data_IF_404394151321
#
_entry.id   IF_404394151321
#
_cell.length_a   1.000
_cell.length_b   1.000
_cell.length_c   1.000
_cell.angle_alpha   90.00
_cell.angle_beta   90.00
_cell.angle_gamma   90.00
#
_symmetry.space_group_name_H-M   'P 1'
#
loop_
_entity.id
_entity.type
_entity.pdbx_description
1 polymer ?
#
# COMPACT_ATOMS: atom_id res chain seq x y z
N UNK A 1 -5.86 6.69 17.13
CA UNK A 1 -5.62 6.52 16.50
C UNK A 1 -5.43 4.62 16.47
N UNK A 2 -5.60 3.66 17.13
CA UNK A 2 -5.79 3.11 17.83
C UNK A 2 -7.06 1.97 18.00
N UNK A 3 -7.90 1.10 17.45
CA UNK A 3 -8.47 0.24 17.55
C UNK A 3 -7.93 -0.44 18.74
N UNK A 4 -8.31 -1.10 19.67
CA UNK A 4 -8.30 -2.52 20.73
C UNK A 4 -9.08 -3.18 19.83
N UNK A 5 -9.00 -4.49 19.43
CA UNK A 5 -9.39 -5.34 18.79
C UNK A 5 -10.22 -6.05 20.09
N UNK A 6 -9.83 -5.65 21.62
CA UNK A 6 -10.15 -6.44 22.53
C UNK A 6 -11.80 -5.50 23.28
N UNK A 7 -12.30 -4.69 22.65
CA UNK A 7 -13.12 -4.17 22.81
C UNK A 7 -14.43 -4.77 21.64
N UNK A 8 -15.27 -5.47 22.67
CA UNK A 8 -16.56 -6.80 21.76
C UNK A 8 -17.56 -5.28 21.64
N UNK A 9 -17.79 -4.54 22.57
CA UNK A 9 -19.09 -3.31 22.39
C UNK A 9 -18.58 -2.51 21.48
N UNK A 10 -17.72 -2.17 21.04
CA UNK A 10 -17.55 -1.12 19.37
C UNK A 10 -15.87 -0.51 19.29
N UNK A 11 -15.36 -2.00 18.89
CA UNK A 11 -13.83 -1.83 18.36
C UNK A 11 -13.08 -0.32 17.74
N UNK A 12 -14.45 0.31 16.94
CA UNK A 12 -13.69 1.54 15.83
C UNK A 12 -14.49 2.71 16.33
N UNK A 13 -15.00 2.48 18.06
CA UNK A 13 -15.67 3.68 18.62
C UNK A 13 -14.66 4.88 18.48
N UNK A 14 -13.63 4.93 19.24
CA UNK A 14 -12.21 5.42 19.25
C UNK A 14 -11.56 6.11 18.21
N UNK A 15 -11.72 5.02 17.57
CA UNK A 15 -11.08 5.24 15.82
C UNK A 15 -11.86 5.96 15.27
N UNK A 16 -10.51 6.75 14.70
CA UNK A 16 -10.77 7.90 13.91
C UNK A 16 -10.72 7.51 12.05
N UNK A 17 -9.23 6.92 12.07
CA UNK A 17 -8.93 6.98 10.72
C UNK A 17 -7.82 5.49 10.74
N UNK A 18 -8.24 4.70 9.68
CA UNK A 18 -7.01 3.47 9.56
C UNK A 18 -6.07 4.00 8.72
N UNK A 19 -4.97 4.15 9.11
CA UNK A 19 -3.47 3.97 8.23
C UNK A 19 -2.90 2.81 8.03
N UNK A 20 -2.41 2.96 6.87
CA UNK A 20 -1.66 1.73 7.02
C UNK A 20 -0.33 2.07 7.70
N UNK A 21 0.56 0.67 7.14
CA UNK A 21 2.08 0.93 8.59
C UNK A 21 2.81 2.22 7.89
N UNK A 22 3.00 2.05 6.93
CA UNK A 22 3.69 3.37 5.96
C UNK A 22 3.30 4.90 6.49
N UNK A 23 1.55 5.07 6.14
CA UNK A 23 1.01 6.38 6.43
C UNK A 23 0.81 6.44 8.04
N UNK A 24 1.41 5.34 8.68
CA UNK A 24 1.30 5.77 10.42
C UNK A 24 2.70 6.72 10.58
N UNK A 25 3.88 5.85 9.74
CA UNK A 25 4.64 6.47 9.66
C UNK A 25 4.75 7.99 9.21
N UNK A 26 4.10 8.18 8.25
CA UNK A 26 4.06 9.28 8.01
C UNK A 26 3.54 10.36 8.64
N UNK A 27 2.31 9.83 9.25
CA UNK A 27 1.61 10.48 10.51
C UNK A 27 2.19 11.34 11.58
N UNK A 28 3.04 10.62 11.95
CA UNK A 28 4.25 10.50 12.74
C UNK A 28 4.97 12.13 12.58
N UNK A 29 5.69 11.82 11.58
CA UNK A 29 6.36 13.10 11.04
C UNK A 29 6.21 14.46 10.86
N UNK A 30 4.71 14.25 10.12
CA UNK A 30 3.92 15.49 9.39
C UNK A 30 2.71 15.59 9.41
N UNK A 31 1.83 14.71 10.12
CA UNK A 31 0.39 15.18 10.92
C UNK A 31 -0.23 14.01 9.42
N UNK A 32 0.21 14.04 8.86
CA UNK A 32 -0.56 13.29 7.41
C UNK A 32 -1.50 12.34 7.66
N UNK A 33 -2.94 11.99 7.35
CA UNK A 33 -3.73 11.13 7.06
C UNK A 33 -4.14 10.79 6.21
N UNK A 34 -3.51 10.68 5.01
CA UNK A 34 -3.95 9.88 3.67
C UNK A 34 -3.40 8.87 3.84
N UNK A 35 -4.03 7.89 3.24
CA UNK A 35 -3.75 6.20 2.81
C UNK A 35 -2.87 6.92 1.12
N UNK A 36 -1.74 5.64 0.96
CA UNK A 36 -1.24 5.77 -0.48
C UNK A 36 -1.81 4.65 -1.06
N UNK A 37 -1.73 5.00 -2.52
CA UNK A 37 -2.59 3.91 -3.04
C UNK A 37 -2.33 2.36 -3.44
N UNK A 38 -0.64 2.26 -3.34
CA UNK A 38 -0.18 0.93 -4.14
C UNK A 38 -0.54 0.05 -2.66
N UNK A 39 -0.49 0.64 -1.60
CA UNK A 39 -0.82 -0.01 -0.41
C UNK A 39 -2.39 -0.23 -0.17
N UNK A 40 -2.86 0.72 -0.09
CA UNK A 40 -4.98 0.24 -0.26
C UNK A 40 -4.71 -0.40 -0.93
N UNK A 41 -4.16 -0.49 -1.92
CA UNK A 41 -4.77 -2.02 -3.03
C UNK A 41 -4.13 -3.35 -2.23
N UNK A 42 -3.78 -3.33 -1.17
CA UNK A 42 -3.29 -5.00 -0.83
C UNK A 42 -4.36 -5.31 0.32
N UNK A 43 -5.05 -4.15 0.30
CA UNK A 43 -6.35 -4.26 1.82
C UNK A 43 -7.57 -5.31 0.88
N UNK A 44 -7.61 -5.48 -0.27
CA UNK A 44 -8.53 -6.38 -1.54
C UNK A 44 -9.93 -5.39 -1.00
N UNK A 45 -9.70 -4.46 -0.54
CA UNK A 45 -10.97 -3.29 -0.05
C UNK A 45 -10.83 -1.76 -0.78
N UNK A 46 -10.17 -1.74 -1.65
CA UNK A 46 -9.73 -0.63 -2.99
C UNK A 46 -9.93 -1.11 -4.27
N UNK A 47 -10.73 -0.33 -5.44
CA UNK A 47 -11.07 -0.26 -6.41
C UNK A 47 -10.43 0.31 -7.43
N UNK A 48 -9.11 -0.33 -7.96
CA UNK A 48 -8.18 -0.04 -8.73
C UNK A 48 -8.93 0.92 -10.22
N UNK A 49 -9.86 0.62 -10.53
CA UNK A 49 -10.54 1.36 -12.07
C UNK A 49 -11.08 2.69 -11.40
N UNK A 50 -12.30 2.65 -10.09
CA UNK A 50 -12.80 3.41 -9.17
C UNK A 50 -11.88 4.64 -8.73
N UNK A 51 -9.99 4.31 -8.73
CA UNK A 51 -9.67 4.55 -7.62
C UNK A 51 -10.30 5.14 -6.20
N UNK A 52 -11.06 4.18 -5.80
CA UNK A 52 -11.65 4.64 -4.58
C UNK A 52 -12.16 3.56 -3.46
N UNK A 53 -12.18 3.19 -2.55
CA UNK A 53 -12.77 2.31 -1.74
C UNK A 53 -14.06 1.40 -1.92
N UNK A 54 -14.14 0.51 -1.18
CA UNK A 54 -15.67 -0.83 -1.74
C UNK A 54 -16.00 -0.64 -0.91
N UNK A 55 -17.29 0.49 -0.18
CA UNK A 55 -17.77 0.15 0.54
C UNK A 55 -18.42 -1.00 0.97
N UNK A 56 -19.23 -1.89 -0.11
CA UNK A 56 -19.90 -2.88 0.17
C UNK A 56 -19.21 -4.14 0.83
N UNK A 57 -17.14 -4.20 0.55
CA UNK A 57 -16.45 -4.97 0.87
C UNK A 57 -16.04 -4.71 2.95
N UNK A 58 -15.81 -3.09 2.67
CA UNK A 58 -15.80 -2.89 3.92
C UNK A 58 -16.97 -2.78 4.84
N UNK A 59 -18.24 -2.86 4.96
CA UNK A 59 -19.51 -3.59 5.43
C UNK A 59 -19.40 -4.65 5.52
N UNK A 60 -18.58 -5.56 4.88
CA UNK A 60 -18.99 -7.32 4.83
C UNK A 60 -17.81 -7.85 6.01
N UNK A 61 -16.67 -6.49 5.96
CA UNK A 61 -15.75 -6.79 7.09
C UNK A 61 -16.08 -6.22 8.37
N UNK A 62 -17.27 -5.41 8.52
CA UNK A 62 -17.65 -5.16 10.08
C UNK A 62 -17.19 -3.51 9.80
N UNK A 63 -16.28 -2.98 8.98
CA UNK A 63 -15.33 -2.10 8.99
C UNK A 63 -15.98 -0.16 8.38
N UNK A 64 -16.01 0.65 9.19
CA UNK A 64 -16.84 1.60 8.83
C UNK A 64 -16.24 2.54 7.76
N UNK A 65 -16.82 2.78 7.03
CA UNK A 65 -16.17 3.58 5.78
C UNK A 65 -15.43 5.25 6.04
N UNK A 66 -16.28 5.77 7.48
CA UNK A 66 -15.71 6.74 7.96
C UNK A 66 -14.15 6.65 8.41
N UNK A 67 -13.70 5.47 8.53
CA UNK A 67 -12.24 5.34 9.17
C UNK A 67 -11.05 5.65 7.60
N UNK A 68 -12.07 5.25 6.76
CA UNK A 68 -10.56 5.15 5.08
C UNK A 68 -10.26 6.12 5.08
N UNK A 69 -9.07 6.13 4.98
CA UNK A 69 -8.54 7.88 4.47
C UNK A 69 -8.87 8.52 3.07
N UNK A 70 -8.49 9.67 2.99
CA UNK A 70 -8.24 9.91 1.02
C UNK A 70 -7.42 8.89 0.49
N UNK A 71 -7.03 8.98 -0.53
CA UNK A 71 -6.18 7.97 -1.05
C UNK A 71 -5.18 9.24 -1.86
N UNK A 72 -4.18 9.10 -1.95
CA UNK A 72 -3.20 9.49 -2.85
C UNK A 72 -1.92 8.80 -3.89
N UNK A 73 -1.95 9.36 -5.23
CA UNK A 73 -0.70 8.42 -5.86
C UNK A 73 0.70 8.94 -5.16
N UNK A 74 1.40 7.67 -5.02
CA UNK A 74 2.38 7.37 -4.72
C UNK A 74 3.87 8.89 -5.44
N UNK A 75 3.02 8.88 -6.62
CA UNK A 75 4.08 9.97 -7.53
C UNK A 75 3.60 11.40 -7.28
N UNK A 76 2.73 11.42 -6.80
CA UNK A 76 2.25 12.92 -6.83
C UNK A 76 3.54 13.92 -6.39
N UNK A 77 3.07 15.14 -6.75
CA UNK A 77 4.21 16.07 -6.78
C UNK A 77 3.98 17.21 -5.59
N UNK A 78 2.45 16.78 -5.19
CA UNK A 78 2.28 18.16 -4.17
C UNK A 78 2.98 16.75 -2.37
N UNK A 79 3.11 18.03 -1.43
CA UNK A 79 3.52 17.21 -0.40
C UNK A 79 2.29 16.95 -0.05
N UNK A 80 2.15 15.55 0.75
CA UNK A 80 1.19 15.07 1.98
C UNK A 80 1.60 15.35 3.50
N UNK A 81 2.28 16.52 3.50
CA UNK A 81 2.50 17.60 4.57
C UNK A 81 3.89 18.11 5.00
N UNK A 82 4.15 18.76 6.22
CA UNK A 82 5.58 19.18 6.30
C UNK A 82 6.04 17.93 7.32
N UNK A 83 7.43 17.97 7.90
CA UNK A 83 8.00 17.24 8.23
C UNK A 83 7.82 18.15 9.96
N UNK A 84 7.47 17.81 11.34
CA UNK A 84 7.28 18.77 12.63
C UNK A 84 8.63 19.33 12.92
N UNK A 85 8.21 20.67 13.31
CA UNK A 85 9.77 21.23 13.30
C UNK A 85 10.94 20.55 14.68
N UNK A 86 10.43 19.99 16.21
CA UNK A 86 11.17 19.26 17.03
C UNK A 86 11.56 17.51 15.76
N UNK A 87 11.33 17.38 15.15
CA UNK A 87 11.81 15.92 14.57
C UNK A 87 12.60 16.57 13.36
N UNK A 88 12.47 17.62 12.51
CA UNK A 88 12.92 18.37 11.40
C UNK A 88 14.20 18.78 12.21
N UNK A 89 14.03 19.59 13.21
CA UNK A 89 15.55 19.58 13.79
C UNK A 89 16.42 18.54 14.64
N UNK A 90 15.74 17.32 14.94
CA UNK A 90 16.41 16.40 15.50
C UNK A 90 17.02 15.62 14.24
N UNK A 91 16.73 15.52 13.08
CA UNK A 91 16.98 14.99 11.71
C UNK A 91 18.42 15.70 11.45
N UNK A 92 18.08 16.89 11.67
CA UNK A 92 19.31 17.89 11.13
C UNK A 92 18.23 18.54 9.64
N UNK A 93 17.34 18.25 9.44
CA UNK A 93 16.78 18.72 8.23
C UNK A 93 16.51 20.12 8.43
N UNK A 94 16.38 20.83 7.00
CA UNK A 94 15.66 22.35 7.01
C UNK A 94 14.26 22.23 7.89
N UNK A 95 14.07 23.21 8.42
CA UNK A 95 12.79 24.01 8.49
C UNK A 95 11.69 23.88 7.35
N UNK A 96 10.55 23.44 7.28
CA UNK A 96 9.81 23.30 6.22
C UNK A 96 10.05 22.01 5.30
N UNK A 97 10.55 21.36 5.64
CA UNK A 97 11.13 19.99 4.78
C UNK A 97 9.60 19.48 4.55
N UNK A 98 9.39 19.56 2.95
CA UNK A 98 8.17 18.75 2.53
C UNK A 98 8.43 16.91 2.95
N UNK A 99 7.21 16.23 3.25
CA UNK A 99 6.67 14.94 3.10
C UNK A 99 5.97 14.34 1.84
N UNK A 100 6.69 14.43 1.64
CA UNK A 100 6.18 13.54 0.02
C UNK A 100 5.46 11.92 0.17
N UNK A 101 4.30 11.31 -0.59
CA UNK A 101 4.32 9.93 -0.70
C UNK A 101 5.13 9.78 -1.65
N UNK A 102 5.17 8.26 -1.94
CA UNK A 102 5.61 7.28 -2.41
C UNK A 102 5.28 6.16 -2.66
N UNK A 103 5.46 5.35 -3.42
CA UNK A 103 5.20 3.82 -3.50
C UNK A 103 5.48 3.46 -1.73
N UNK A 104 4.29 3.20 -1.35
CA UNK A 104 4.94 2.86 0.40
C UNK A 104 4.13 1.13 0.27
N UNK A 105 3.60 0.52 -0.43
CA UNK A 105 4.16 -0.84 -0.49
C UNK A 105 5.40 -0.97 -1.22
N UNK A 106 6.02 -2.03 -0.48
CA UNK A 106 7.63 -2.24 -0.63
C UNK A 106 7.81 -2.90 -2.05
N UNK A 107 6.89 -3.83 -2.33
CA UNK A 107 7.06 -4.72 -3.71
C UNK A 107 6.74 -3.73 -4.78
N UNK A 108 5.89 -2.19 -4.85
CA UNK A 108 5.58 -1.42 -5.73
C UNK A 108 6.78 -0.39 -5.77
N UNK A 109 7.62 0.01 -5.03
CA UNK A 109 8.56 0.55 -5.29
C UNK A 109 10.05 -0.30 -5.39
N UNK A 110 10.09 -1.59 -5.21
CA UNK A 110 11.13 -2.30 -5.43
C UNK A 110 10.56 -2.81 -7.78
N UNK A 111 9.44 -3.04 -8.11
CA UNK A 111 9.05 -3.05 -9.07
C UNK A 111 9.13 -1.55 -9.60
N UNK A 112 8.93 -0.57 -9.49
CA UNK A 112 9.17 1.27 -9.71
C UNK A 112 10.87 0.88 -9.96
N UNK A 113 11.40 0.51 -9.61
CA UNK A 113 12.91 0.67 -9.42
C UNK A 113 13.65 -0.25 -10.37
N UNK A 114 12.68 -1.39 -10.88
CA UNK A 114 13.33 -2.65 -11.50
C UNK A 114 13.08 -1.79 -13.43
N UNK A 115 14.40 -2.49 -14.23
CA UNK A 115 14.92 -1.98 -14.91
C UNK A 115 14.11 -2.35 -16.33
N UNK A 116 12.67 -1.94 -16.21
CA UNK A 116 11.62 -3.22 -16.91
C UNK A 116 11.48 -1.84 -18.17
N UNK A 117 11.40 -2.03 -19.61
CA UNK A 117 11.48 -1.77 -20.92
C UNK A 117 10.65 -1.51 -21.24
N UNK A 118 9.39 -3.14 -21.41
CA UNK A 118 8.39 -2.34 -22.17
C UNK A 118 7.26 -3.96 -21.74
N UNK A 119 5.97 -3.91 -22.25
CA UNK A 119 5.04 -4.95 -21.87
C UNK A 119 4.87 -6.37 -22.23
N UNK A 120 5.67 -7.24 -21.51
CA UNK A 120 6.18 -9.07 -21.51
C UNK A 120 7.25 -8.60 -20.39
N UNK A 121 7.90 -7.56 -19.98
CA UNK A 121 9.09 -7.76 -19.40
C UNK A 121 8.77 -8.57 -17.78
N UNK A 122 9.00 -9.28 -17.11
CA UNK A 122 8.71 -10.15 -15.68
C UNK A 122 9.77 -9.50 -14.87
N UNK A 123 8.96 -9.22 -13.51
CA UNK A 123 9.67 -9.40 -12.21
C UNK A 123 9.62 -10.25 -11.78
N UNK A 124 10.69 -10.38 -11.01
CA UNK A 124 10.87 -11.17 -9.64
C UNK A 124 11.08 -10.73 -8.42
N UNK A 125 10.56 -10.11 -7.32
CA UNK A 125 10.19 -9.53 -5.95
C UNK A 125 10.81 -10.38 -5.26
N UNK A 126 12.04 -10.94 -4.85
CA UNK A 126 12.33 -12.01 -3.97
C UNK A 126 12.88 -11.73 -2.41
N UNK A 127 12.24 -12.21 -1.48
CA UNK A 127 12.80 -12.26 0.10
C UNK A 127 12.20 -13.33 0.67
N UNK A 128 11.30 -13.22 1.92
CA UNK A 128 10.75 -14.04 2.47
C UNK A 128 9.78 -14.62 1.81
N UNK A 129 9.00 -13.38 1.18
CA UNK A 129 8.24 -14.09 -0.14
C UNK A 129 8.52 -14.11 -1.87
N UNK A 130 8.16 -14.40 -2.72
CA UNK A 130 8.90 -14.43 -4.08
C UNK A 130 7.45 -13.88 -4.74
N UNK A 131 7.36 -12.82 -5.06
CA UNK A 131 6.04 -12.22 -5.93
C UNK A 131 6.90 -12.47 -7.45
N UNK A 132 5.84 -13.21 -7.91
CA UNK A 132 6.32 -12.70 -9.62
C UNK A 132 5.21 -12.32 -10.85
N UNK A 133 5.39 -11.36 -11.17
CA UNK A 133 4.69 -10.88 -12.32
C UNK A 133 5.02 -9.86 -13.65
N UNK A 134 4.20 -9.22 -13.93
CA UNK A 134 3.70 -8.53 -14.80
C UNK A 134 3.14 -6.96 -14.36
N UNK A 135 4.24 -5.77 -15.01
CA UNK A 135 3.74 -4.58 -15.29
C UNK A 135 2.70 -4.42 -16.17
N UNK A 136 1.50 -3.67 -16.10
CA UNK A 136 0.66 -3.89 -17.10
C UNK A 136 -0.03 -2.64 -17.19
N UNK A 137 -0.45 -1.78 -18.30
CA UNK A 137 -1.67 -0.58 -18.33
C UNK A 137 -2.93 -0.76 -17.48
N UNK A 138 -3.46 -1.87 -17.66
CA UNK A 138 -4.61 -2.26 -17.47
C UNK A 138 -4.74 -3.40 -16.35
N UNK A 139 -5.66 -3.73 -15.79
CA UNK A 139 -5.96 -4.93 -15.01
C UNK A 139 -6.49 -6.34 -15.54
N UNK A 140 -5.82 -7.32 -15.17
CA UNK A 140 -6.49 -8.66 -16.07
C UNK A 140 -7.34 -9.40 -15.07
N UNK A 141 -9.14 -9.53 -15.18
CA UNK A 141 -10.08 -9.40 -14.54
C UNK A 141 -10.69 -10.47 -14.91
N UNK A 142 -9.96 -11.90 -15.42
CA UNK A 142 -10.59 -12.79 -15.92
C UNK A 142 -10.88 -14.17 -15.52
N UNK A 143 -11.86 -15.08 -15.73
CA UNK A 143 -11.94 -16.45 -14.71
C UNK A 143 -10.69 -17.21 -14.63
N UNK A 144 -9.89 -16.65 -16.13
CA UNK A 144 -8.17 -17.52 -15.50
C UNK A 144 -7.44 -16.89 -15.08
N UNK A 145 -7.33 -15.51 -14.72
CA UNK A 145 -6.59 -15.07 -13.73
C UNK A 145 -7.07 -15.40 -12.49
N UNK A 146 -8.36 -15.41 -11.85
CA UNK A 146 -8.59 -15.95 -10.85
C UNK A 146 -8.08 -17.77 -10.27
N UNK A 147 -8.45 -18.51 -10.92
CA UNK A 147 -8.31 -19.56 -11.35
C UNK A 147 -6.65 -19.64 -10.87
N UNK A 148 -5.64 -19.21 -11.02
CA UNK A 148 -4.31 -19.14 -10.97
C UNK A 148 -3.90 -18.53 -9.73
N UNK A 149 -4.85 -17.59 -8.43
CA UNK A 149 -4.90 -16.81 -7.78
C UNK A 149 -3.77 -15.68 -7.92
N UNK A 150 -4.22 -15.45 -9.32
CA UNK A 150 -3.44 -13.79 -9.15
C UNK A 150 -4.10 -12.81 -8.91
N UNK A 151 -3.72 -11.65 -8.08
CA UNK A 151 -3.60 -10.29 -8.19
C UNK A 151 -3.28 -9.32 -8.93
N UNK A 152 -4.36 -8.68 -9.60
CA UNK A 152 -4.26 -7.23 -9.56
C UNK A 152 -3.95 -6.10 -8.24
N UNK A 153 -2.46 -5.79 -7.98
CA UNK A 153 -2.02 -4.41 -7.17
C UNK A 153 -1.56 -3.48 -8.13
N UNK A 154 -2.13 -1.84 -7.18
CA UNK A 154 -1.73 -1.00 -7.96
C UNK A 154 -0.14 -0.20 -8.21
N UNK A 155 0.33 -0.33 -9.09
CA UNK A 155 1.55 0.51 -9.58
C UNK A 155 2.02 1.90 -9.26
N UNK A 156 2.39 2.44 -9.76
CA UNK A 156 2.85 3.53 -9.87
C UNK A 156 2.55 4.36 -11.10
N UNK A 157 2.46 5.83 -11.73
CA UNK A 157 2.34 6.36 -12.90
C UNK A 157 1.17 5.22 -13.56
N UNK A 158 0.33 4.81 -12.94
CA UNK A 158 -1.07 4.53 -13.49
C UNK A 158 -1.12 2.48 -13.51
N UNK A 159 0.30 2.51 -13.60
CA UNK A 159 0.50 1.30 -13.98
C UNK A 159 -0.24 0.28 -12.90
N UNK A 160 -0.37 -1.29 -13.45
CA UNK A 160 -0.96 -2.27 -12.72
C UNK A 160 -0.74 -3.41 -12.85
N UNK A 161 0.48 -3.58 -11.12
CA UNK A 161 1.45 -4.74 -11.14
C UNK A 161 0.47 -6.30 -11.39
N UNK A 162 0.25 -7.05 -11.83
CA UNK A 162 -0.43 -8.46 -12.17
C UNK A 162 0.48 -9.38 -12.01
N UNK A 163 0.72 -10.07 -10.53
CA UNK A 163 1.23 -10.87 -9.86
C UNK A 163 0.67 -11.97 -9.20
N UNK A 164 1.65 -12.99 -8.67
CA UNK A 164 0.89 -13.97 -7.98
C UNK A 164 2.25 -14.39 -6.75
N UNK A 165 1.89 -14.52 -5.55
CA UNK A 165 2.56 -14.81 -4.29
C UNK A 165 2.70 -16.56 -4.82
N UNK A 166 4.11 -16.61 -3.97
CA UNK A 166 5.04 -17.65 -3.91
C UNK A 166 5.68 -18.06 -3.07
N UNK A 167 5.46 -19.28 -2.57
CA UNK A 167 6.56 -19.30 -0.97
C UNK A 167 8.25 -19.04 -1.78
N UNK A 168 8.42 -18.08 -1.22
CA UNK A 168 9.93 -17.43 -1.05
C UNK A 168 10.86 -18.00 -0.54
N UNK A 169 11.99 -17.44 0.06
CA UNK A 169 13.78 -17.69 0.98
C UNK A 169 12.96 -18.30 2.15
N UNK A 170 11.30 -18.06 2.69
CA UNK A 170 10.69 -18.56 3.97
C UNK A 170 11.55 -19.90 4.15
N UNK A 171 10.94 -20.75 3.45
CA UNK A 171 11.24 -22.47 3.72
C UNK A 171 12.61 -22.86 3.61
N UNK A 172 13.44 -22.06 3.36
CA UNK A 172 14.95 -21.97 3.62
C UNK A 172 15.93 -21.08 4.96
N UNK A 173 15.03 -20.25 5.04
CA UNK A 173 15.13 -19.54 6.40
C UNK A 173 14.73 -20.79 7.42
N UNK A 174 13.83 -20.98 7.75
CA UNK A 174 13.43 -22.10 8.65
C UNK A 174 13.88 -23.54 8.40
N UNK A 175 14.69 -23.82 7.54
CA UNK A 175 15.13 -24.95 7.47
C UNK A 175 16.74 -24.76 8.23
N UNK A 176 17.22 -23.11 8.06
CA UNK A 176 18.37 -22.83 8.73
C UNK A 176 18.26 -22.80 9.98
N UNK A 177 17.16 -22.33 10.88
CA UNK A 177 17.32 -22.28 12.22
C UNK A 177 17.55 -23.49 13.32
#
# INVERSE_FOLDING_TARGET
LAADAVDPDGPFDRARRMLMIPDLVAHRLCGSVTGERTNAGSTQCFDLERDAWIPELLEAAGVPMRLMPEVVAGETSDPIGVIGPAIAHALGLPAGTPMRATATHDTAAAVAAAPLAGPGDVFISSGTWSLVGLELGESIRTPAAMRINATNEPGIFGTTRFLRNVAGLWLLQECRR
#
